data_IF_064354935785
#
_entry.id   IF_064354935785
#
_cell.length_a   1.000
_cell.length_b   1.000
_cell.length_c   1.000
_cell.angle_alpha   90.00
_cell.angle_beta   90.00
_cell.angle_gamma   90.00
#
_symmetry.space_group_name_H-M   'P 1'
#
loop_
_entity.id
_entity.type
_entity.pdbx_description
1 polymer ?
#
# COMPACT_ATOMS: atom_id res chain seq x y z
N UNK A 1 -9.02 16.67 1.92
CA UNK A 1 -8.47 15.73 2.93
C UNK A 1 -9.05 15.72 4.13
N UNK A 2 -10.03 15.38 4.23
CA UNK A 2 -11.26 15.92 5.61
C UNK A 2 -10.36 14.72 6.65
N UNK A 3 -9.63 13.70 6.68
CA UNK A 3 -9.54 13.12 8.13
C UNK A 3 -8.10 12.05 8.02
N UNK A 4 -6.74 12.97 7.28
CA UNK A 4 -5.99 12.31 7.04
C UNK A 4 -5.19 12.32 8.70
N UNK A 5 -5.09 11.14 9.26
CA UNK A 5 -4.80 11.03 10.57
C UNK A 5 -3.29 11.83 10.46
N UNK A 6 -3.06 12.37 11.49
CA UNK A 6 -1.45 12.43 11.62
C UNK A 6 -0.48 11.50 11.72
N UNK A 7 -0.84 10.85 11.59
CA UNK A 7 0.10 9.07 11.66
C UNK A 7 0.12 8.97 9.53
N UNK A 8 -0.64 9.18 9.04
CA UNK A 8 -1.00 8.97 7.67
C UNK A 8 -0.21 10.08 6.92
N UNK A 9 -0.37 11.44 7.36
CA UNK A 9 0.44 12.36 6.97
C UNK A 9 1.83 12.62 6.71
N UNK A 10 2.42 11.96 8.11
CA UNK A 10 3.60 12.33 7.90
C UNK A 10 4.51 11.08 7.04
N UNK A 11 3.79 10.09 7.16
CA UNK A 11 4.23 8.88 6.24
C UNK A 11 4.05 9.40 4.68
N UNK A 12 2.85 9.92 4.42
CA UNK A 12 3.16 10.16 3.04
C UNK A 12 3.84 11.41 2.78
N UNK A 13 4.34 12.20 3.62
CA UNK A 13 5.41 13.71 3.39
C UNK A 13 6.82 12.81 3.04
N UNK A 14 7.26 11.79 4.12
CA UNK A 14 8.19 11.23 3.53
C UNK A 14 8.33 10.57 2.59
N UNK A 15 6.92 9.86 1.81
CA UNK A 15 7.20 8.80 0.71
C UNK A 15 7.33 9.92 -0.50
N UNK A 16 6.50 10.60 -0.73
CA UNK A 16 6.39 11.55 -1.35
C UNK A 16 7.90 12.82 -1.53
N UNK A 17 8.09 12.78 -0.61
CA UNK A 17 9.60 13.50 -0.53
C UNK A 17 10.68 13.11 -1.09
N UNK A 18 10.66 11.45 -1.07
CA UNK A 18 11.94 10.15 -1.42
C UNK A 18 11.36 10.01 -2.50
N UNK A 19 10.53 10.21 -3.14
CA UNK A 19 9.85 9.30 -4.72
C UNK A 19 9.65 7.95 -4.69
N UNK A 20 8.71 8.07 -3.57
CA UNK A 20 8.35 6.16 -3.03
C UNK A 20 6.79 6.83 -3.56
N UNK A 21 6.35 5.62 -3.90
CA UNK A 21 5.41 5.92 -4.46
C UNK A 21 4.11 4.27 -3.94
N UNK A 22 5.06 3.79 -2.67
CA UNK A 22 4.78 1.75 -2.82
C UNK A 22 4.72 1.59 -1.42
N UNK A 23 3.53 1.62 -0.92
CA UNK A 23 3.58 0.88 0.86
C UNK A 23 2.98 -0.55 1.42
N UNK A 24 3.36 -0.98 1.36
CA UNK A 24 2.98 -2.53 2.10
C UNK A 24 2.17 -1.89 3.62
N UNK A 25 1.16 -2.01 3.72
CA UNK A 25 0.23 -2.10 4.65
C UNK A 25 -1.18 -2.98 4.79
N UNK A 26 -1.48 -2.98 5.92
CA UNK A 26 -2.97 -3.48 6.15
C UNK A 26 -3.80 -2.56 6.48
N UNK A 27 -3.12 -1.36 6.48
CA UNK A 27 -4.21 0.02 6.81
C UNK A 27 -4.62 0.45 5.67
N UNK A 28 -6.28 0.34 5.44
CA UNK A 28 -6.87 0.85 4.18
C UNK A 28 -6.78 2.40 3.90
N UNK A 29 -6.46 3.50 4.90
CA UNK A 29 -5.95 4.56 4.71
C UNK A 29 -5.38 5.04 3.99
N UNK A 30 -4.22 4.58 3.61
CA UNK A 30 -3.21 4.71 2.56
C UNK A 30 -4.11 4.98 1.18
N UNK A 31 -5.33 4.29 0.81
CA UNK A 31 -5.82 4.51 -0.39
C UNK A 31 -6.46 5.96 -0.59
N UNK A 32 -6.77 6.21 0.25
CA UNK A 32 -7.07 7.97 -0.03
C UNK A 32 -5.88 8.89 -0.29
N UNK A 33 -4.59 8.59 0.20
CA UNK A 33 -4.04 9.26 0.16
C UNK A 33 -3.30 9.35 -1.60
N UNK A 34 -3.61 10.25 -2.29
CA UNK A 34 -3.11 10.62 -3.41
C UNK A 34 -2.14 10.47 -4.11
N UNK A 35 -1.02 9.56 -4.86
CA UNK A 35 0.29 9.47 -5.55
C UNK A 35 0.82 8.45 -4.52
N UNK A 36 0.17 7.38 -3.21
CA UNK A 36 0.70 6.64 -2.81
C UNK A 36 -0.44 5.60 -3.27
N UNK A 37 0.58 4.24 -3.28
CA UNK A 37 -0.31 3.26 -4.12
C UNK A 37 -0.02 2.23 -2.72
N UNK A 38 -0.74 1.53 -1.74
CA UNK A 38 -0.60 0.73 -1.20
C UNK A 38 -1.06 -0.94 -2.07
N UNK A 39 -0.15 -1.68 -1.60
CA UNK A 39 -0.42 -3.27 -1.45
C UNK A 39 -0.58 -4.30 -0.32
N UNK A 40 -1.70 -4.86 0.40
CA UNK A 40 -1.95 -5.09 0.75
C UNK A 40 -1.33 -6.43 1.31
N UNK A 41 -0.58 -7.02 2.44
CA UNK A 41 0.17 -8.30 2.10
C UNK A 41 -0.99 -9.79 1.78
N UNK A 42 -1.69 -9.38 2.38
CA UNK A 42 -3.29 -10.85 2.07
C UNK A 42 -3.51 -11.09 0.25
N UNK A 43 -3.31 -9.50 -0.34
CA UNK A 43 -3.31 -9.69 -1.93
C UNK A 43 -2.19 -10.49 -2.53
N UNK A 44 -0.80 -9.83 -1.82
CA UNK A 44 0.10 -10.84 -2.24
C UNK A 44 0.31 -11.58 -2.19
N UNK A 45 -0.24 -12.87 -1.22
CA UNK A 45 -0.33 -14.37 -0.57
C UNK A 45 -1.26 -15.06 -1.68
N UNK A 46 -1.99 -14.18 -1.92
CA UNK A 46 -3.29 -14.67 -2.72
C UNK A 46 -3.06 -14.95 -4.48
N UNK A 47 -1.94 -14.24 -4.40
CA UNK A 47 -1.12 -13.50 -6.00
C UNK A 47 -0.39 -14.94 -5.64
N UNK A 48 0.59 -14.99 -5.00
CA UNK A 48 1.14 -15.86 -4.97
C UNK A 48 1.42 -17.27 -5.02
N UNK A 49 -0.07 -17.59 -4.65
CA UNK A 49 -0.95 -18.62 -4.33
C UNK A 49 -1.35 -19.43 -5.78
N UNK A 50 -1.70 -18.27 -5.97
CA UNK A 50 -2.69 -18.64 -7.86
C UNK A 50 -1.94 -19.05 -9.02
N UNK A 51 -0.11 -18.30 -8.94
CA UNK A 51 0.90 -18.62 -9.48
C UNK A 51 1.51 -20.00 -9.65
N UNK A 52 0.97 -20.36 -8.18
CA UNK A 52 1.73 -21.83 -8.07
C UNK A 52 0.94 -22.94 -8.44
N UNK A 53 -0.28 -22.92 -8.77
CA UNK A 53 -1.02 -23.76 -9.33
C UNK A 53 -1.12 -24.60 -11.18
N UNK A 54 -0.05 -23.69 -11.73
CA UNK A 54 0.38 -24.18 -13.13
C UNK A 54 1.39 -25.35 -13.48
N UNK A 55 1.76 -26.11 -11.98
CA UNK A 55 2.87 -27.42 -12.59
C UNK A 55 1.60 -28.58 -12.94
N UNK A 56 1.56 -28.99 -13.26
CA UNK A 56 1.11 -30.33 -13.62
C UNK A 56 1.98 -31.11 -14.55
#
# INVERSE_FOLDING_TARGET
YENIQPRDAIHAAIMLNNGLTTIYSTDSHFDEIKGIKRIDPIDLSMKARASKGSAK
#
